data_IF_290372542086
#
_entry.id   IF_290372542086
#
_cell.length_a   1.000
_cell.length_b   1.000
_cell.length_c   1.000
_cell.angle_alpha   90.00
_cell.angle_beta   90.00
_cell.angle_gamma   90.00
#
_symmetry.space_group_name_H-M   'P 1'
#
loop_
_entity.id
_entity.type
_entity.pdbx_description
1 polymer ?
#
# COMPACT_ATOMS: atom_id res chain seq x y z
N UNK A 1 25.56 61.24 -110.58
CA UNK A 1 25.90 60.10 -109.72
C UNK A 1 24.72 60.05 -108.60
N UNK A 2 23.97 58.35 -109.00
CA UNK A 2 22.69 58.39 -108.29
C UNK A 2 23.59 57.98 -106.74
N UNK A 3 23.51 58.13 -105.80
CA UNK A 3 23.18 57.69 -104.68
C UNK A 3 21.86 57.26 -104.23
N UNK A 4 21.92 55.56 -104.08
CA UNK A 4 20.58 55.03 -103.88
C UNK A 4 20.69 54.89 -102.10
N UNK A 5 19.62 55.14 -101.20
CA UNK A 5 19.91 54.35 -99.58
C UNK A 5 19.52 53.48 -99.81
N UNK A 6 20.82 52.54 -99.16
CA UNK A 6 20.76 51.29 -98.31
C UNK A 6 19.61 51.62 -96.98
N UNK A 7 18.75 50.35 -97.48
CA UNK A 7 17.61 49.80 -96.24
C UNK A 7 18.57 48.85 -95.64
N UNK A 8 18.34 49.32 -93.81
CA UNK A 8 18.96 48.20 -92.97
C UNK A 8 18.13 47.18 -92.67
N UNK A 9 18.61 46.17 -92.89
CA UNK A 9 17.90 45.02 -92.44
C UNK A 9 17.89 44.31 -90.83
N UNK A 10 16.31 44.36 -90.28
CA UNK A 10 16.69 43.97 -89.53
C UNK A 10 16.92 42.22 -88.75
N UNK A 11 18.07 42.02 -87.97
CA UNK A 11 18.01 41.07 -87.87
C UNK A 11 17.32 39.96 -86.98
N UNK A 12 17.04 39.07 -87.08
CA UNK A 12 15.83 38.14 -86.81
C UNK A 12 16.24 37.41 -85.69
N UNK A 13 15.22 37.60 -84.55
CA UNK A 13 15.37 36.97 -82.69
C UNK A 13 15.10 35.22 -83.11
N UNK A 14 16.14 34.93 -83.00
CA UNK A 14 16.15 33.18 -82.45
C UNK A 14 14.93 33.01 -81.71
N UNK A 15 13.89 31.90 -82.32
CA UNK A 15 12.71 31.08 -81.96
C UNK A 15 13.10 30.64 -80.16
N UNK A 16 12.42 31.00 -79.65
CA UNK A 16 12.20 30.59 -78.07
C UNK A 16 12.77 29.11 -77.53
N UNK A 17 12.77 28.45 -77.31
CA UNK A 17 12.90 27.04 -76.76
C UNK A 17 11.57 26.26 -76.63
N UNK A 18 10.79 25.09 -77.46
CA UNK A 18 9.28 24.72 -76.59
C UNK A 18 9.93 24.43 -75.35
N UNK A 19 8.73 24.89 -74.74
CA UNK A 19 8.59 24.42 -73.29
C UNK A 19 8.40 22.97 -73.53
N UNK A 20 8.57 22.62 -72.08
CA UNK A 20 8.86 20.89 -71.65
C UNK A 20 7.51 20.30 -71.67
N UNK A 21 7.20 19.07 -72.07
CA UNK A 21 5.76 18.79 -72.47
C UNK A 21 5.60 18.24 -71.36
N UNK A 22 4.52 18.78 -70.26
CA UNK A 22 4.02 18.50 -69.15
C UNK A 22 3.29 17.48 -69.03
N UNK A 23 3.98 16.18 -68.59
CA UNK A 23 3.22 15.01 -68.86
C UNK A 23 1.86 15.14 -67.65
N UNK A 24 0.73 14.93 -68.42
CA UNK A 24 -0.38 14.96 -67.54
C UNK A 24 -1.31 13.54 -67.23
N UNK A 25 -1.75 13.17 -66.00
CA UNK A 25 -2.24 11.77 -65.75
C UNK A 25 -3.51 11.98 -65.87
N UNK A 26 -4.50 11.10 -66.91
CA UNK A 26 -5.30 11.12 -66.72
C UNK A 26 -6.31 10.82 -65.46
N UNK A 27 -7.07 11.51 -65.25
CA UNK A 27 -8.53 11.99 -64.75
C UNK A 27 -8.82 10.89 -63.81
N UNK A 28 -9.03 9.80 -64.25
CA UNK A 28 -9.24 7.83 -63.81
C UNK A 28 -8.34 7.69 -63.33
N UNK A 29 -7.11 7.98 -63.26
CA UNK A 29 -5.86 7.56 -62.74
C UNK A 29 -5.42 8.32 -61.61
N UNK A 30 -5.81 9.11 -61.39
CA UNK A 30 -5.67 9.91 -60.30
C UNK A 30 -7.04 9.55 -59.12
N UNK A 31 -7.96 9.18 -59.32
CA UNK A 31 -9.10 9.34 -59.34
C UNK A 31 -9.20 7.84 -58.50
N UNK A 32 -8.18 6.47 -59.08
CA UNK A 32 -8.47 5.13 -58.53
C UNK A 32 -6.86 5.89 -57.39
N UNK A 33 -5.89 6.07 -57.88
CA UNK A 33 -4.17 6.40 -56.90
C UNK A 33 -5.01 7.29 -55.66
N UNK A 34 -6.14 7.94 -55.54
CA UNK A 34 -7.00 8.45 -54.41
C UNK A 34 -8.29 7.52 -53.81
N UNK A 35 -8.50 6.20 -54.02
CA UNK A 35 -9.49 5.73 -53.58
C UNK A 35 -8.41 4.67 -52.95
N UNK A 36 -6.94 4.44 -53.60
CA UNK A 36 -6.23 3.43 -53.05
C UNK A 36 -5.98 3.97 -52.00
N UNK A 37 -5.21 5.70 -51.67
CA UNK A 37 -4.39 5.65 -50.93
C UNK A 37 -5.51 5.99 -49.45
N UNK A 38 -6.85 6.40 -49.89
CA UNK A 38 -8.27 6.48 -49.00
C UNK A 38 -8.65 5.20 -48.03
N UNK A 39 -8.29 3.93 -48.95
CA UNK A 39 -8.20 2.66 -48.63
C UNK A 39 -7.11 2.34 -47.30
N UNK A 40 -5.81 2.58 -48.14
CA UNK A 40 -4.91 2.14 -46.72
C UNK A 40 -4.81 3.03 -45.75
N UNK A 41 -5.38 4.59 -45.84
CA UNK A 41 -5.09 5.15 -44.55
C UNK A 41 -6.86 5.10 -43.91
N UNK A 42 -7.51 4.20 -44.46
CA UNK A 42 -8.80 3.76 -43.67
C UNK A 42 -8.33 2.15 -43.00
N UNK A 43 -7.54 1.64 -43.57
CA UNK A 43 -6.96 0.23 -43.22
C UNK A 43 -6.12 0.15 -42.09
N UNK A 44 -5.27 1.42 -42.47
CA UNK A 44 -4.25 1.41 -41.57
C UNK A 44 -4.75 1.92 -39.80
N UNK A 45 -5.85 3.00 -40.03
CA UNK A 45 -6.63 3.54 -38.78
C UNK A 45 -7.23 2.77 -38.60
N UNK A 46 -8.02 1.32 -38.96
CA UNK A 46 -8.59 0.61 -38.10
C UNK A 46 -7.93 -0.59 -37.37
N UNK A 47 -6.63 -0.77 -38.47
CA UNK A 47 -6.03 -1.44 -37.60
C UNK A 47 -5.23 -1.52 -36.16
N UNK A 48 -5.20 0.23 -36.41
CA UNK A 48 -4.49 0.65 -35.28
C UNK A 48 -5.28 0.82 -34.27
N UNK A 49 -6.44 1.30 -34.34
CA UNK A 49 -7.53 1.28 -33.61
C UNK A 49 -8.17 0.10 -32.76
N UNK A 50 -8.34 -1.03 -33.77
CA UNK A 50 -8.12 -3.16 -33.25
C UNK A 50 -7.24 -3.00 -32.07
N UNK A 51 -5.86 -3.15 -32.85
CA UNK A 51 -5.38 -3.08 -31.69
C UNK A 51 -4.84 -2.52 -30.79
N UNK A 52 -5.30 -1.06 -30.54
CA UNK A 52 -5.60 -0.62 -29.30
C UNK A 52 -6.35 -1.22 -27.93
N UNK A 53 -7.71 -0.72 -28.60
CA UNK A 53 -8.65 -1.89 -28.22
C UNK A 53 -8.68 -3.10 -27.47
N UNK A 54 -8.01 -4.31 -28.36
CA UNK A 54 -7.42 -5.40 -27.48
C UNK A 54 -6.48 -5.12 -26.57
N UNK A 55 -5.74 -4.33 -26.70
CA UNK A 55 -4.49 -4.35 -25.74
C UNK A 55 -5.60 -3.82 -24.35
N UNK A 56 -6.05 -2.78 -24.53
CA UNK A 56 -6.94 -1.68 -23.51
C UNK A 56 -7.49 -2.97 -22.69
N UNK A 57 -8.21 -3.85 -24.10
CA UNK A 57 -9.50 -5.13 -23.01
C UNK A 57 -8.59 -5.71 -22.43
N UNK A 58 -7.66 -6.82 -22.51
CA UNK A 58 -6.16 -7.14 -22.02
C UNK A 58 -5.97 -6.92 -20.57
N UNK A 59 -5.20 -5.13 -20.90
CA UNK A 59 -4.75 -4.57 -20.02
C UNK A 59 -5.92 -3.85 -18.55
N UNK A 60 -7.29 -4.24 -18.80
CA UNK A 60 -7.99 -3.49 -18.14
C UNK A 60 -8.49 -4.90 -16.46
N UNK A 61 -8.63 -6.02 -17.72
CA UNK A 61 -8.71 -6.78 -16.78
C UNK A 61 -7.76 -6.83 -15.60
N UNK A 62 -6.23 -7.23 -16.34
CA UNK A 62 -5.21 -7.42 -15.60
C UNK A 62 -4.99 -6.57 -14.20
N UNK A 63 -5.61 -5.00 -14.68
CA UNK A 63 -5.19 -3.95 -13.69
C UNK A 63 -6.51 -4.55 -12.51
N UNK A 64 -7.53 -4.51 -12.96
CA UNK A 64 -8.69 -4.79 -11.96
C UNK A 64 -8.20 -6.24 -11.11
N UNK A 65 -8.12 -7.05 -11.59
CA UNK A 65 -7.00 -8.43 -10.60
C UNK A 65 -6.08 -7.67 -9.77
N UNK A 66 -5.50 -7.20 -9.93
CA UNK A 66 -3.96 -6.30 -9.66
C UNK A 66 -4.52 -5.17 -8.25
N UNK A 67 -5.65 -4.46 -8.51
CA UNK A 67 -5.99 -3.62 -7.77
C UNK A 67 -6.66 -4.67 -6.72
N UNK A 68 -7.32 -5.48 -7.26
CA UNK A 68 -7.86 -6.58 -5.89
C UNK A 68 -6.84 -7.00 -5.22
N UNK A 69 -5.76 -7.50 -5.48
CA UNK A 69 -4.68 -8.30 -5.05
C UNK A 69 -3.86 -7.39 -4.58
N UNK A 70 -4.01 -6.11 -4.70
CA UNK A 70 -3.20 -4.92 -3.44
C UNK A 70 -3.70 -4.68 -2.97
N UNK A 71 -5.33 -4.60 -2.74
CA UNK A 71 -6.24 -4.14 -1.50
C UNK A 71 -6.36 -5.23 -0.67
N UNK A 72 -6.52 -6.66 -0.95
CA UNK A 72 -6.33 -7.54 0.22
C UNK A 72 -5.14 -7.76 0.63
N UNK A 73 -3.74 -7.32 0.06
CA UNK A 73 -2.09 -7.51 0.48
C UNK A 73 -1.95 -6.45 1.58
N UNK A 74 -2.42 -4.89 1.03
CA UNK A 74 -2.66 -4.08 2.12
C UNK A 74 -3.43 -4.05 3.00
N UNK A 75 -4.59 -4.88 3.15
CA UNK A 75 -5.27 -5.32 4.07
C UNK A 75 -4.65 -6.12 5.08
N UNK A 76 -4.21 -7.37 4.71
CA UNK A 76 -3.39 -8.30 5.34
C UNK A 76 -1.98 -7.66 6.10
N UNK A 77 -2.02 -6.73 5.58
CA UNK A 77 -0.81 -6.24 5.74
C UNK A 77 -0.67 -5.39 6.82
N UNK A 78 -1.62 -4.44 7.58
CA UNK A 78 -2.26 -3.37 7.88
C UNK A 78 -2.55 -4.27 9.07
N UNK A 79 -3.26 -5.72 9.45
CA UNK A 79 -3.88 -6.61 10.64
C UNK A 79 -2.34 -7.06 10.74
N UNK A 80 -1.27 -7.84 10.07
CA UNK A 80 -0.22 -7.61 10.60
C UNK A 80 0.39 -7.07 11.65
N UNK A 81 0.68 -5.87 10.82
CA UNK A 81 1.35 -4.60 11.75
C UNK A 81 0.55 -4.12 12.12
N UNK A 82 -0.63 -4.06 13.11
CA UNK A 82 -1.45 -3.81 14.07
C UNK A 82 -0.88 -5.14 15.28
N UNK A 83 -1.19 -6.11 14.97
CA UNK A 83 -0.91 -7.26 16.05
C UNK A 83 0.75 -7.49 16.10
N UNK A 84 1.30 -6.89 15.17
CA UNK A 84 2.85 -6.82 16.12
C UNK A 84 3.08 -5.59 16.97
N UNK A 85 2.25 -4.46 16.29
CA UNK A 85 2.35 -3.36 17.69
C UNK A 85 1.55 -3.65 18.90
N UNK A 86 0.62 -4.54 19.15
CA UNK A 86 -0.05 -5.49 20.52
C UNK A 86 1.04 -5.85 21.11
N UNK A 87 1.93 -7.11 20.26
CA UNK A 87 3.18 -7.75 20.42
C UNK A 87 4.31 -6.95 21.61
N UNK A 88 4.39 -6.18 20.65
CA UNK A 88 5.63 -4.71 21.24
C UNK A 88 4.95 -4.25 22.39
N UNK A 89 3.61 -3.78 22.28
CA UNK A 89 3.62 -3.15 23.39
C UNK A 89 3.35 -4.38 25.05
N UNK A 90 2.44 -5.85 24.38
CA UNK A 90 2.45 -6.57 25.25
C UNK A 90 3.45 -6.87 25.93
N UNK A 91 4.93 -7.11 25.52
CA UNK A 91 6.08 -7.44 26.00
C UNK A 91 6.98 -5.99 26.60
N UNK A 92 6.53 -5.10 26.32
CA UNK A 92 7.17 -3.87 27.16
C UNK A 92 6.15 -3.88 28.36
N UNK A 93 4.95 -4.34 28.75
CA UNK A 93 4.37 -4.48 29.49
C UNK A 93 4.70 -5.84 30.62
N UNK A 94 5.63 -6.58 30.40
CA UNK A 94 6.63 -7.73 31.03
C UNK A 94 5.54 -8.80 31.86
N UNK A 95 4.30 -8.86 30.52
CA UNK A 95 2.99 -9.79 30.72
C UNK A 95 3.68 -11.31 30.81
N UNK A 96 3.48 -12.41 31.55
CA UNK A 96 4.10 -13.51 31.63
C UNK A 96 3.70 -13.83 29.73
N UNK A 97 4.36 -14.86 29.71
CA UNK A 97 4.62 -15.56 28.45
C UNK A 97 3.58 -16.59 28.01
N UNK A 98 3.01 -17.15 29.17
CA UNK A 98 1.88 -17.88 29.27
C UNK A 98 0.53 -17.40 28.96
N UNK A 99 0.12 -15.96 29.30
CA UNK A 99 -0.76 -14.77 28.88
C UNK A 99 -0.76 -13.86 28.10
N UNK A 100 0.79 -14.48 27.52
CA UNK A 100 0.39 -12.90 25.93
C UNK A 100 -0.15 -13.10 24.78
N UNK A 101 -0.59 -14.43 24.21
CA UNK A 101 -1.65 -14.98 23.47
C UNK A 101 -3.42 -14.34 23.87
N UNK A 102 -3.60 -14.44 25.16
CA UNK A 102 -5.19 -14.67 25.91
C UNK A 102 -4.97 -13.03 26.20
N UNK A 103 -4.14 -12.03 26.57
CA UNK A 103 -3.96 -10.82 26.17
C UNK A 103 -3.78 -10.34 25.45
N UNK A 104 -3.34 -10.49 23.83
CA UNK A 104 -3.29 -10.50 22.58
C UNK A 104 -4.63 -10.14 22.15
N UNK A 105 -6.09 -11.04 22.39
CA UNK A 105 -7.45 -11.22 22.21
C UNK A 105 -7.96 -10.17 22.64
N UNK A 106 -7.72 -9.96 23.79
CA UNK A 106 -8.34 -8.68 24.63
C UNK A 106 -7.96 -7.63 24.17
N UNK A 107 -7.00 -6.90 23.49
CA UNK A 107 -6.06 -5.75 23.53
C UNK A 107 -7.11 -5.16 22.14
N UNK A 108 -7.62 -4.23 22.41
CA UNK A 108 -8.27 -3.20 21.56
C UNK A 108 -7.63 -2.04 20.74
N UNK A 109 -7.73 -1.14 19.83
CA UNK A 109 -6.87 -0.58 19.16
C UNK A 109 -5.95 -0.56 18.25
N UNK A 110 -5.83 0.51 16.75
CA UNK A 110 -5.11 0.45 15.78
C UNK A 110 -3.69 1.12 15.61
N UNK A 111 -3.62 2.04 16.93
CA UNK A 111 -2.66 3.17 16.88
C UNK A 111 -1.93 2.81 18.01
N UNK A 112 -0.76 2.89 18.48
CA UNK A 112 0.26 2.81 19.27
C UNK A 112 -0.54 3.44 20.47
N UNK A 113 -0.91 4.65 20.77
CA UNK A 113 -1.39 4.92 22.52
C UNK A 113 -2.51 4.28 22.58
N UNK A 114 -3.56 4.03 21.57
CA UNK A 114 -4.97 3.23 22.13
C UNK A 114 -4.32 1.74 22.64
N UNK A 115 -3.68 1.18 21.88
CA UNK A 115 -3.19 -0.14 22.07
C UNK A 115 -2.34 -0.11 23.66
N UNK A 116 -1.26 0.69 23.68
CA UNK A 116 -0.37 0.86 24.79
C UNK A 116 -1.83 1.26 26.07
N UNK A 117 -2.92 1.93 25.90
CA UNK A 117 -3.21 1.86 26.76
C UNK A 117 -4.60 0.88 27.36
N UNK A 118 -4.67 0.29 26.19
CA UNK A 118 -5.74 -0.90 26.67
C UNK A 118 -5.31 -2.18 26.64
N UNK A 119 -3.79 -2.39 26.48
CA UNK A 119 -2.48 -3.27 27.16
C UNK A 119 -2.69 -2.81 28.83
N UNK A 120 -2.07 -1.69 29.24
CA UNK A 120 -2.81 -1.60 30.83
C UNK A 120 -3.75 -1.51 31.54
N UNK A 121 -4.73 -1.05 30.72
CA UNK A 121 -5.76 -1.88 31.62
C UNK A 121 -6.30 -3.23 31.39
N UNK A 122 -6.42 -4.01 30.48
CA UNK A 122 -6.16 -5.37 30.79
C UNK A 122 -5.18 -6.21 31.88
N UNK A 123 -3.95 -5.82 32.20
CA UNK A 123 -3.00 -6.09 33.11
C UNK A 123 -3.22 -5.28 34.17
N UNK A 124 -4.37 -4.45 34.10
CA UNK A 124 -4.60 -3.83 35.43
C UNK A 124 -5.87 -4.94 36.07
N UNK A 125 -6.60 -5.79 34.88
CA UNK A 125 -7.53 -6.51 35.47
C UNK A 125 -7.07 -7.72 35.76
N UNK A 126 -5.80 -8.35 35.26
CA UNK A 126 -5.29 -9.62 35.30
C UNK A 126 -4.39 -9.53 36.76
N UNK A 127 -3.80 -8.84 36.87
CA UNK A 127 -3.30 -8.19 38.21
C UNK A 127 -4.08 -8.46 39.33
N UNK A 128 -5.19 -8.32 38.96
CA UNK A 128 -6.46 -8.12 40.20
C UNK A 128 -7.16 -9.41 40.73
N UNK A 129 -6.57 -10.45 39.94
CA UNK A 129 -7.18 -11.72 39.97
C UNK A 129 -6.34 -11.94 41.37
N UNK A 130 -6.54 -12.24 42.99
CA UNK A 130 -5.94 -12.87 44.13
C UNK A 130 -4.92 -13.61 44.00
N UNK A 131 -3.77 -13.25 44.58
CA UNK A 131 -2.98 -14.45 45.24
C UNK A 131 -3.16 -15.64 45.24
N UNK A 132 -3.56 -16.90 44.35
CA UNK A 132 -3.66 -18.04 44.99
C UNK A 132 -3.14 -18.46 46.25
N UNK A 133 -4.08 -18.00 47.13
CA UNK A 133 -3.94 -18.74 48.50
C UNK A 133 -3.26 -19.65 48.80
N UNK A 134 -1.88 -19.61 49.25
CA UNK A 134 -1.79 -21.63 49.70
C UNK A 134 -2.80 -22.15 50.22
N UNK A 135 -3.24 -23.60 49.82
CA UNK A 135 -3.77 -24.33 50.81
C UNK A 135 -3.31 -24.68 52.33
N UNK A 136 -3.48 -23.63 53.06
CA UNK A 136 -3.18 -23.56 54.27
C UNK A 136 -4.23 -24.57 55.26
N UNK A 137 -3.27 -25.48 55.83
CA UNK A 137 -4.73 -26.41 56.31
C UNK A 137 -4.90 -25.96 58.12
N UNK A 138 -5.69 -25.52 58.20
CA UNK A 138 -6.07 -24.51 59.36
C UNK A 138 -5.94 -25.32 61.00
N UNK A 139 -6.04 -26.77 60.65
CA UNK A 139 -5.30 -27.81 61.96
C UNK A 139 -3.82 -27.38 62.21
N UNK A 140 -3.14 -27.15 61.05
CA UNK A 140 -1.38 -26.73 61.52
C UNK A 140 -1.28 -25.68 61.88
N UNK A 141 -2.08 -24.74 62.40
CA UNK A 141 -1.84 -23.59 63.22
C UNK A 141 -1.37 -22.25 62.55
N UNK A 142 -1.58 -20.96 62.52
CA UNK A 142 -0.88 -20.12 62.29
C UNK A 142 0.41 -19.91 63.32
N UNK A 143 1.24 -20.57 63.27
CA UNK A 143 1.92 -20.66 63.67
C UNK A 143 2.78 -19.10 63.94
N UNK A 144 2.31 -18.66 64.98
CA UNK A 144 3.34 -17.26 65.57
C UNK A 144 3.83 -17.85 66.43
N UNK A 145 5.09 -18.65 66.36
CA UNK A 145 5.95 -18.91 67.87
C UNK A 145 6.57 -17.42 68.37
N UNK A 146 6.11 -17.44 69.78
CA UNK A 146 6.02 -16.42 70.45
C UNK A 146 7.64 -17.14 71.29
N UNK A 147 8.69 -16.49 70.89
CA UNK A 147 10.13 -16.91 71.75
C UNK A 147 9.77 -17.76 73.13
N UNK A 148 9.35 -18.96 73.50
CA UNK A 148 9.80 -19.01 74.59
C UNK A 148 10.63 -18.50 75.48
N UNK A 149 11.67 -17.97 74.90
CA UNK A 149 12.85 -17.40 76.04
C UNK A 149 12.75 -15.93 75.56
N UNK A 150 11.33 -15.21 75.66
CA UNK A 150 11.36 -13.93 75.13
C UNK A 150 10.21 -13.38 76.05
N UNK A 151 11.15 -11.61 76.30
CA UNK A 151 10.18 -10.61 76.97
C UNK A 151 8.55 -10.79 76.94
N UNK A 152 8.32 -11.32 75.98
CA UNK A 152 6.86 -11.13 75.59
C UNK A 152 5.97 -12.48 76.83
N UNK A 153 6.94 -13.39 76.52
CA UNK A 153 5.79 -14.64 77.65
C UNK A 153 6.23 -14.11 78.81
N UNK A 154 7.03 -13.04 79.43
CA UNK A 154 7.45 -13.32 80.76
C UNK A 154 6.41 -12.17 80.71
N UNK A 155 6.39 -10.79 79.81
CA UNK A 155 4.97 -10.21 80.30
C UNK A 155 3.55 -10.39 80.29
N UNK A 156 3.32 -11.19 79.43
CA UNK A 156 2.13 -12.19 79.29
C UNK A 156 1.93 -13.02 80.64
N UNK A 157 3.25 -13.65 81.43
CA UNK A 157 2.87 -13.79 82.85
C UNK A 157 2.83 -12.80 83.68
N UNK A 158 3.83 -11.61 83.36
CA UNK A 158 2.98 -10.68 84.44
C UNK A 158 1.86 -10.00 84.29
N UNK A 159 1.47 -10.01 83.08
CA UNK A 159 -0.17 -9.30 82.58
C UNK A 159 -1.08 -10.11 83.20
N UNK A 160 -1.36 -11.75 83.49
CA UNK A 160 -1.66 -12.74 83.67
C UNK A 160 -1.80 -12.62 85.40
N UNK A 161 -0.87 -12.44 86.14
CA UNK A 161 -0.46 -12.83 87.48
C UNK A 161 -0.80 -11.66 87.94
N UNK A 162 -0.75 -10.46 87.45
CA UNK A 162 -0.91 -9.11 87.95
C UNK A 162 0.23 -8.16 88.49
N UNK A 163 1.75 -9.01 87.86
CA UNK A 163 3.04 -8.60 88.79
C UNK A 163 3.29 -7.17 87.95
N UNK A 164 3.65 -5.95 88.98
CA UNK A 164 3.86 -5.37 87.74
C UNK A 164 5.51 -4.63 87.68
#
# INVERSE_FOLDING_TARGET
MSDTPTTPETPETPAAPEAPKQETFSRDYVETLRQEAARYRNEKKTAADEARAETIKDYEGKLAEKDTAYSEMESAFGEAYTELLKLKAILREEIPAEDVLEVLELVQGNDAETIEASVKRVKSLLGKSPAKDRAIDPSQGKGNPIPLNGDKVTNMLKAAVGAR
#
